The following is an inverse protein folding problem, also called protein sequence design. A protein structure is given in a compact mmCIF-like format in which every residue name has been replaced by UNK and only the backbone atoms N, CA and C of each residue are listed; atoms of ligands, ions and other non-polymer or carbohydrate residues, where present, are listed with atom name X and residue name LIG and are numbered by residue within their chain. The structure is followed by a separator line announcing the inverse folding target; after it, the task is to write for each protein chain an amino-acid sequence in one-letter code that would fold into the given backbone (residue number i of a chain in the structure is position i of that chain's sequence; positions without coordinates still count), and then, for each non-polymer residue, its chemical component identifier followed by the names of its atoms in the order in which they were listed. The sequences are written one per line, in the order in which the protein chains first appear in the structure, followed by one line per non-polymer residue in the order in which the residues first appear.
data_IF_524777201332
#
_entry.id   IF_524777201332
#
_cell.length_a   1.000
_cell.length_b   1.000
_cell.length_c   1.000
_cell.angle_alpha   90.00
_cell.angle_beta   90.00
_cell.angle_gamma   90.00
#
_symmetry.space_group_name_H-M   'P 1'
#
loop_
_entity.id
_entity.type
_entity.pdbx_description
1 polymer ?
#
# COMPACT_ATOMS: atom_id res chain seq x y z
N UNK A 1 14.46 26.25 1.26
CA UNK A 1 13.51 27.35 1.79
C UNK A 1 12.63 26.19 2.47
N UNK A 2 12.53 24.81 2.05
CA UNK A 2 11.37 24.13 3.20
C UNK A 2 12.35 23.54 4.13
N UNK A 3 13.56 23.57 4.42
CA UNK A 3 14.31 23.47 5.86
C UNK A 3 14.45 24.87 6.66
N UNK A 4 14.35 26.12 6.12
CA UNK A 4 14.15 27.14 6.84
C UNK A 4 12.59 27.23 7.63
N UNK A 5 12.42 26.57 7.82
CA UNK A 5 10.68 26.62 7.98
C UNK A 5 10.68 25.93 10.13
N UNK A 6 10.27 26.85 10.61
CA UNK A 6 10.65 26.14 12.15
C UNK A 6 9.38 24.80 12.38
N UNK A 7 8.64 24.58 11.67
CA UNK A 7 7.52 23.64 11.76
C UNK A 7 7.74 22.42 11.24
N UNK A 8 8.94 22.70 9.84
CA UNK A 8 9.90 21.40 9.49
C UNK A 8 10.91 21.12 10.64
N UNK A 9 11.28 21.87 11.21
CA UNK A 9 12.13 20.80 12.55
C UNK A 9 11.18 20.72 13.58
N UNK A 10 10.39 21.31 13.91
CA UNK A 10 9.63 20.70 15.13
C UNK A 10 9.06 19.40 14.64
N UNK A 11 8.45 19.02 13.45
CA UNK A 11 7.87 18.14 12.98
C UNK A 11 9.09 16.69 12.46
N UNK A 12 10.14 16.81 12.03
CA UNK A 12 11.43 16.61 12.18
C UNK A 12 11.90 16.10 13.51
N UNK A 13 12.29 16.73 14.49
CA UNK A 13 12.66 16.58 15.73
C UNK A 13 11.56 15.55 16.67
N UNK A 14 10.25 15.86 16.49
CA UNK A 14 8.84 14.83 16.99
C UNK A 14 8.92 13.46 16.29
N UNK A 15 9.18 13.53 15.04
CA UNK A 15 9.67 12.11 14.05
C UNK A 15 11.08 11.63 14.68
N UNK A 16 12.24 12.06 15.08
CA UNK A 16 13.12 11.60 15.40
C UNK A 16 12.79 11.02 16.99
N UNK A 17 12.26 11.68 17.79
CA UNK A 17 11.96 11.29 19.43
C UNK A 17 11.53 10.31 19.34
N UNK A 18 10.23 10.34 18.77
CA UNK A 18 9.06 8.87 18.22
C UNK A 18 9.94 7.65 17.63
N UNK A 19 10.98 7.71 16.75
CA UNK A 19 11.28 6.86 15.85
C UNK A 19 12.48 6.29 17.23
N UNK A 20 13.35 6.95 17.80
CA UNK A 20 14.47 6.59 18.69
C UNK A 20 13.75 5.84 19.70
N UNK A 21 12.32 6.32 20.17
CA UNK A 21 11.67 5.75 21.66
C UNK A 21 11.02 4.30 21.15
N UNK A 22 10.66 4.33 19.73
CA UNK A 22 10.01 3.03 18.97
C UNK A 22 11.56 1.94 19.19
N UNK A 23 12.63 2.75 18.86
CA UNK A 23 13.93 1.55 18.49
C UNK A 23 14.15 0.91 19.90
N UNK A 24 14.37 1.75 21.01
CA UNK A 24 14.45 1.65 22.00
C UNK A 24 13.36 0.48 22.68
N UNK A 25 11.98 0.61 22.54
CA UNK A 25 10.73 -0.15 22.74
C UNK A 25 11.27 -1.62 21.42
N UNK A 26 11.87 -1.54 20.78
CA UNK A 26 11.84 -2.21 19.50
C UNK A 26 12.89 -3.40 20.58
N UNK A 27 14.21 -3.00 20.57
CA UNK A 27 15.50 -3.73 21.58
C UNK A 27 14.42 -4.53 23.09
N UNK A 28 13.71 -3.85 23.33
CA UNK A 28 12.93 -4.13 24.69
C UNK A 28 12.35 -5.02 24.53
N UNK A 29 12.03 -5.75 23.24
CA UNK A 29 10.64 -6.37 22.21
C UNK A 29 9.14 -6.26 22.71
N UNK A 30 9.28 -4.68 22.95
CA UNK A 30 7.68 -4.25 22.77
C UNK A 30 6.96 -4.50 21.75
N UNK A 31 5.61 -5.01 22.10
CA UNK A 31 4.46 -4.85 20.73
C UNK A 31 4.64 -3.33 20.74
N UNK A 32 4.73 -2.44 21.27
CA UNK A 32 4.42 -1.08 20.55
C UNK A 32 5.35 -0.74 20.07
N UNK A 33 6.67 -1.37 19.50
CA UNK A 33 7.93 -1.34 18.58
C UNK A 33 6.78 -1.08 17.51
N UNK A 34 6.10 -1.91 16.80
CA UNK A 34 5.17 -1.33 15.17
C UNK A 34 4.75 -0.30 15.29
N UNK A 35 4.63 0.78 15.97
CA UNK A 35 4.34 2.09 15.60
C UNK A 35 5.64 2.94 14.85
N UNK A 36 6.53 2.00 14.80
CA UNK A 36 7.94 2.37 14.05
C UNK A 36 7.71 2.00 12.36
N UNK A 37 6.88 1.81 11.89
CA UNK A 37 6.66 1.32 10.63
C UNK A 37 5.87 2.34 9.89
N UNK A 38 4.88 3.22 10.96
CA UNK A 38 4.07 4.23 10.69
C UNK A 38 5.00 5.30 10.48
N UNK A 39 6.21 5.63 11.42
CA UNK A 39 6.80 6.30 12.07
C UNK A 39 7.86 6.51 10.45
N UNK A 40 8.22 4.77 9.75
CA UNK A 40 9.11 5.43 8.72
C UNK A 40 8.55 5.33 7.16
N UNK A 41 7.05 5.30 7.38
CA UNK A 41 5.85 5.45 6.61
C UNK A 41 6.07 7.13 6.29
N UNK A 42 6.02 7.84 7.31
CA UNK A 42 5.63 9.48 7.42
C UNK A 42 7.12 9.86 7.03
N UNK A 43 8.41 9.44 7.42
CA UNK A 43 9.27 9.80 7.02
C UNK A 43 9.67 9.67 5.39
N UNK A 44 8.97 8.45 5.12
CA UNK A 44 9.67 8.48 3.59
C UNK A 44 8.59 8.90 2.74
N UNK A 45 7.59 9.31 2.58
CA UNK A 45 6.35 9.84 2.45
C UNK A 45 6.51 11.61 2.29
N UNK A 46 7.15 11.89 3.50
CA UNK A 46 6.90 13.16 4.06
C UNK A 46 8.23 14.45 4.07
N UNK A 47 9.19 13.72 4.42
CA UNK A 47 10.64 14.34 4.38
C UNK A 47 11.52 13.44 3.51
N UNK A 48 11.77 12.58 2.85
CA UNK A 48 12.70 12.39 2.58
C UNK A 48 12.52 13.06 0.83
N UNK A 49 11.05 13.28 0.10
CA UNK A 49 10.83 13.84 -1.00
C UNK A 49 12.07 15.51 -1.43
N UNK A 50 11.79 16.55 -0.63
CA UNK A 50 11.99 17.74 0.01
C UNK A 50 13.48 18.01 -0.89
N UNK A 51 14.14 16.57 -0.05
CA UNK A 51 15.86 16.36 0.03
C UNK A 51 16.33 16.00 -1.67
N UNK A 52 14.95 15.17 -1.99
CA UNK A 52 15.47 14.60 -3.55
C UNK A 52 15.55 15.37 -4.27
N UNK A 53 14.15 16.19 -4.16
CA UNK A 53 13.41 17.13 -5.49
C UNK A 53 13.30 18.68 -5.03
N UNK A 54 14.35 19.28 -4.42
CA UNK A 54 14.19 20.92 -3.82
C UNK A 54 13.77 21.81 -4.73
N UNK A 55 13.93 21.31 -6.03
CA UNK A 55 13.54 22.73 -6.92
C UNK A 55 12.31 22.38 -7.42
N UNK A 56 11.30 21.68 -7.00
CA UNK A 56 9.79 21.34 -7.11
C UNK A 56 9.28 21.80 -5.91
N UNK A 57 9.62 22.86 -5.06
CA UNK A 57 9.09 23.56 -3.57
C UNK A 57 9.47 24.83 -4.14
N UNK A 58 9.74 24.98 -5.02
CA UNK A 58 10.37 26.70 -5.31
C UNK A 58 9.00 27.76 -5.97
N UNK A 59 8.70 27.08 -6.26
CA UNK A 59 7.24 27.97 -6.27
C UNK A 59 5.97 27.92 -5.44
N UNK A 60 6.06 27.12 -4.65
CA UNK A 60 5.21 27.16 -3.22
C UNK A 60 5.17 28.44 -2.52
N UNK A 61 4.39 28.84 -1.92
CA UNK A 61 4.44 29.44 -0.79
C UNK A 61 4.82 29.09 0.39
N UNK A 62 5.55 29.56 1.20
CA UNK A 62 6.64 29.01 2.36
C UNK A 62 5.01 28.87 3.59
N UNK A 63 4.19 29.73 3.70
CA UNK A 63 3.36 29.59 4.44
C UNK A 63 2.77 28.00 4.14
N UNK A 64 2.54 27.76 3.30
CA UNK A 64 1.91 26.32 2.80
C UNK A 64 2.60 25.47 3.36
N UNK A 65 4.04 25.51 3.23
CA UNK A 65 5.02 24.73 3.36
C UNK A 65 4.81 23.95 4.77
N UNK A 66 4.92 25.62 5.76
CA UNK A 66 5.10 25.38 7.22
C UNK A 66 4.01 24.90 7.72
N UNK A 67 2.78 25.88 7.11
CA UNK A 67 1.04 24.95 7.39
C UNK A 67 1.21 23.06 7.45
N UNK A 68 1.49 22.29 6.24
CA UNK A 68 1.19 21.07 6.03
C UNK A 68 2.60 20.71 7.31
N UNK A 69 3.43 21.12 7.10
CA UNK A 69 4.52 20.56 8.24
C UNK A 69 3.62 20.54 9.64
N UNK A 70 3.36 21.66 9.91
CA UNK A 70 1.95 21.85 11.03
C UNK A 70 1.25 20.68 11.24
N UNK A 71 0.36 20.17 9.99
CA UNK A 71 -0.61 19.54 10.11
C UNK A 71 0.24 17.75 9.87
N UNK A 72 1.59 18.03 9.42
CA UNK A 72 2.21 16.59 9.59
C UNK A 72 2.37 16.13 11.52
N UNK A 73 3.11 17.56 12.28
CA UNK A 73 3.35 17.65 13.64
C UNK A 73 1.73 16.74 14.53
N UNK A 74 0.58 17.41 14.01
CA UNK A 74 -0.46 17.36 14.30
C UNK A 74 -0.86 15.45 14.11
N UNK A 75 -0.62 15.47 12.88
CA UNK A 75 -0.68 13.79 12.79
C UNK A 75 0.12 13.22 13.61
N UNK A 76 1.24 13.18 13.92
CA UNK A 76 2.43 12.83 14.88
C UNK A 76 1.66 12.61 16.56
N UNK A 77 1.15 13.71 16.76
CA UNK A 77 0.64 14.16 18.10
C UNK A 77 -0.86 12.96 18.19
N UNK A 78 -1.44 13.20 17.51
CA UNK A 78 -2.82 12.97 17.38
C UNK A 78 -2.73 11.43 17.17
N UNK A 79 -1.81 10.45 16.49
CA UNK A 79 -1.47 9.21 16.59
C UNK A 79 -0.76 8.73 17.59
N UNK A 80 -0.03 9.38 18.11
CA UNK A 80 0.86 8.65 19.49
C UNK A 80 -0.19 8.89 20.77
N UNK A 81 -1.11 9.83 20.91
CA UNK A 81 -1.96 9.88 22.01
C UNK A 81 -2.94 8.69 21.47
N UNK A 82 -3.46 8.57 20.46
CA UNK A 82 -4.67 7.78 20.04
C UNK A 82 -4.04 6.03 19.90
N UNK A 83 -2.75 5.94 19.78
CA UNK A 83 -2.36 4.27 19.75
C UNK A 83 -2.68 3.52 20.96
N UNK A 84 -2.68 4.20 22.15
CA UNK A 84 -2.55 3.32 23.67
C UNK A 84 -3.90 2.95 23.82
N UNK A 85 -4.81 3.63 23.58
CA UNK A 85 -6.11 3.84 23.90
C UNK A 85 -6.70 2.44 22.45
N UNK A 86 -6.54 3.01 21.04
CA UNK A 86 -6.68 1.83 20.42
C UNK A 86 -6.52 0.58 20.36
N UNK A 87 -5.12 0.45 20.70
CA UNK A 87 -4.50 -1.15 21.39
C UNK A 87 -5.02 -1.61 22.05
N UNK A 88 -5.49 -1.10 23.32
CA UNK A 88 -6.44 -1.26 24.26
C UNK A 88 -7.64 -1.88 24.14
N UNK A 89 -8.59 -1.16 23.02
CA UNK A 89 -9.84 -1.69 22.88
C UNK A 89 -9.62 -2.88 21.26
N UNK A 90 -8.97 -2.93 20.51
CA UNK A 90 -8.36 -4.18 19.26
C UNK A 90 -8.21 -5.01 20.72
N UNK A 91 -6.80 -5.01 21.56
CA UNK A 91 -6.54 -6.18 22.11
C UNK A 91 -7.11 -6.75 23.17
N UNK A 92 -7.98 -6.04 24.11
CA UNK A 92 -8.99 -6.71 24.90
C UNK A 92 -10.15 -7.10 24.52
N UNK A 93 -10.29 -7.16 23.12
CA UNK A 93 -11.22 -7.93 22.52
C UNK A 93 -11.36 -9.87 22.50
N UNK A 94 -11.71 -10.40 23.54
CA UNK A 94 -11.44 -11.74 23.38
C UNK A 94 -11.56 -12.56 22.31
N UNK A 95 -10.23 -12.70 21.90
CA UNK A 95 -9.98 -13.67 20.42
C UNK A 95 -10.81 -15.27 20.56
N UNK A 96 -11.81 -15.11 19.99
CA UNK A 96 -12.81 -16.33 20.30
C UNK A 96 -12.34 -18.04 19.63
N UNK A 97 -10.51 -17.41 18.90
CA UNK A 97 -10.22 -18.57 17.56
C UNK A 97 -8.90 -19.11 18.04
N UNK A 98 -8.11 -18.64 18.57
CA UNK A 98 -6.63 -18.69 18.63
C UNK A 98 -5.81 -19.80 19.12
N UNK A 99 -6.27 -20.30 20.13
CA UNK A 99 -6.15 -21.38 21.59
C UNK A 99 -6.00 -22.90 20.57
N UNK A 100 -6.83 -23.17 19.87
CA UNK A 100 -6.48 -24.26 19.46
C UNK A 100 -6.33 -25.05 17.98
N UNK A 101 -5.98 -24.30 17.06
CA UNK A 101 -5.98 -24.47 15.59
C UNK A 101 -4.29 -25.24 15.82
N UNK A 102 -4.71 -26.54 15.17
CA UNK A 102 -3.72 -27.29 14.67
C UNK A 102 -2.78 -26.69 14.18
N UNK A 103 -1.59 -26.79 14.22
CA UNK A 103 0.02 -26.34 13.94
C UNK A 103 0.02 -26.72 12.42
N UNK A 104 -0.81 -25.76 11.28
CA UNK A 104 -0.51 -25.95 9.68
C UNK A 104 1.07 -26.41 9.74
N UNK A 105 1.66 -27.43 8.98
CA UNK A 105 2.60 -27.60 8.22
C UNK A 105 2.70 -26.17 7.44
N UNK A 106 4.06 -25.53 7.38
CA UNK A 106 3.98 -24.55 5.92
C UNK A 106 4.01 -25.07 4.74
N UNK A 107 4.43 -26.55 4.37
CA UNK A 107 3.99 -27.36 3.31
C UNK A 107 2.95 -27.38 2.73
N UNK A 108 1.57 -27.62 3.83
CA UNK A 108 -0.28 -27.25 3.39
C UNK A 108 -0.26 -26.15 3.00
N UNK A 109 0.32 -25.14 3.77
CA UNK A 109 -0.20 -23.34 3.84
C UNK A 109 0.26 -23.29 2.21
N UNK A 110 1.92 -23.83 1.34
CA UNK A 110 1.88 -23.55 0.39
C UNK A 110 1.13 -23.87 -0.46
N UNK A 111 1.13 -25.00 -0.35
CA UNK A 111 0.22 -26.09 -1.54
C UNK A 111 -1.38 -25.59 -1.59
N UNK A 112 -1.76 -24.83 -0.41
CA UNK A 112 -3.36 -24.31 -0.27
C UNK A 112 -3.09 -23.07 -0.89
N UNK A 113 -2.52 -22.14 -1.00
CA UNK A 113 -1.78 -21.05 -1.33
C UNK A 113 -1.41 -20.90 -2.51
N UNK A 114 -0.41 -22.02 -3.18
CA UNK A 114 -0.27 -22.64 -5.02
C UNK A 114 -1.11 -22.69 -5.36
N UNK A 115 -2.38 -23.65 -4.71
CA UNK A 115 -3.60 -23.87 -5.92
C UNK A 115 -4.36 -22.77 -6.07
N UNK A 116 -4.50 -21.74 -4.77
CA UNK A 116 -5.20 -20.99 -4.97
C UNK A 116 -4.46 -19.33 -6.52
N UNK A 117 -3.43 -19.37 -5.86
CA UNK A 117 -2.71 -18.59 -7.19
C UNK A 117 -2.48 -19.38 -9.05
N UNK A 118 -2.00 -20.83 -8.90
CA UNK A 118 -2.74 -21.40 -9.95
C UNK A 118 -4.07 -21.28 -10.32
N UNK A 119 -4.72 -21.43 -9.73
CA UNK A 119 -6.26 -21.00 -10.27
C UNK A 119 -6.60 -19.36 -10.73
N UNK A 120 -6.33 -18.93 -9.80
CA UNK A 120 -6.21 -17.75 -10.40
C UNK A 120 -4.91 -16.89 -11.48
N UNK A 121 -4.41 -17.56 -11.53
CA UNK A 121 -3.60 -17.45 -12.94
C UNK A 121 -3.90 -18.10 -13.98
N UNK A 122 -4.40 -19.02 -14.08
CA UNK A 122 -5.24 -19.76 -15.22
C UNK A 122 -6.83 -18.95 -15.49
N UNK A 123 -7.38 -18.61 -14.68
CA UNK A 123 -8.39 -17.83 -14.66
C UNK A 123 -7.76 -16.11 -15.40
N UNK A 124 -6.86 -15.52 -14.82
CA UNK A 124 -6.09 -14.45 -15.80
C UNK A 124 -5.66 -14.97 -17.43
N UNK A 125 -5.18 -16.17 -17.05
CA UNK A 125 -4.85 -16.43 -18.92
C UNK A 125 -6.44 -16.97 -19.88
N UNK A 126 -6.95 -17.25 -19.44
CA UNK A 126 -8.51 -17.49 -20.10
C UNK A 126 -9.07 -16.57 -20.49
N UNK A 127 -8.97 -15.10 -19.28
CA UNK A 127 -9.19 -13.62 -19.93
C UNK A 127 -8.62 -12.96 -21.00
N UNK A 128 -6.91 -13.34 -21.21
CA UNK A 128 -6.41 -12.76 -22.12
C UNK A 128 -6.31 -13.94 -23.32
N UNK A 129 -7.52 -14.71 -24.17
CA UNK A 129 -8.03 -15.53 -24.79
C UNK A 129 -7.01 -16.42 -24.96
N UNK A 130 -6.10 -16.65 -23.47
CA UNK A 130 -5.03 -18.18 -23.88
C UNK A 130 -3.68 -17.12 -23.67
N UNK A 131 -3.24 -16.06 -24.11
CA UNK A 131 -1.81 -15.34 -24.01
C UNK A 131 -1.33 -15.45 -22.71
N UNK A 132 -0.54 -16.36 -22.32
CA UNK A 132 -0.04 -16.71 -21.52
C UNK A 132 1.30 -15.25 -20.85
N UNK A 133 1.96 -14.82 -22.24
CA UNK A 133 3.11 -13.89 -22.43
C UNK A 133 2.36 -12.10 -21.80
N UNK A 134 1.27 -11.87 -22.29
CA UNK A 134 0.55 -10.85 -22.23
C UNK A 134 0.04 -11.03 -20.70
N UNK A 135 -0.69 -11.82 -20.65
CA UNK A 135 -0.85 -12.04 -18.95
C UNK A 135 0.41 -12.19 -18.07
N UNK A 136 1.68 -12.80 -18.04
CA UNK A 136 2.97 -12.25 -17.02
C UNK A 136 3.21 -11.20 -17.36
N UNK A 137 3.40 -10.61 -18.71
CA UNK A 137 3.91 -9.36 -18.91
C UNK A 137 3.23 -8.82 -19.95
N UNK A 138 2.43 -7.56 -19.10
CA UNK A 138 1.64 -6.84 -19.69
C UNK A 138 2.01 -5.35 -20.12
N UNK A 139 3.05 -5.62 -21.18
CA UNK A 139 3.66 -4.99 -21.87
C UNK A 139 2.50 -3.95 -22.09
N UNK A 140 1.42 -3.92 -22.71
CA UNK A 140 0.15 -2.72 -23.14
C UNK A 140 -0.32 -2.38 -22.17
N UNK A 141 0.04 -2.31 -20.90
CA UNK A 141 -1.09 -2.34 -19.58
C UNK A 141 -1.65 -1.00 -19.70
N UNK A 142 -1.38 0.04 -20.12
CA UNK A 142 -2.29 1.21 -20.15
C UNK A 142 -3.29 1.36 -21.20
N UNK A 143 -3.15 0.66 -22.54
CA UNK A 143 -3.82 0.71 -23.65
C UNK A 143 -4.35 -0.14 -24.08
N UNK A 144 -3.35 -1.62 -23.65
CA UNK A 144 -4.45 -3.00 -23.48
C UNK A 144 -4.89 -3.72 -22.19
N UNK A 145 -5.35 -4.71 -22.70
CA UNK A 145 -5.68 -5.88 -21.58
C UNK A 145 -4.94 -6.24 -20.67
N UNK A 146 -5.17 -6.16 -19.37
CA UNK A 146 -4.41 -6.97 -18.11
C UNK A 146 -5.31 -7.80 -17.43
N UNK A 147 -4.61 -8.89 -16.79
CA UNK A 147 -5.34 -10.54 -16.47
C UNK A 147 -6.69 -9.92 -15.42
N UNK A 148 -5.82 -8.99 -14.47
CA UNK A 148 -6.90 -8.08 -13.67
C UNK A 148 -7.30 -6.93 -13.75
N UNK A 149 -7.13 -6.15 -15.20
CA UNK A 149 -7.51 -4.75 -15.66
C UNK A 149 -9.08 -4.43 -15.64
N UNK A 150 -9.23 -3.56 -15.34
CA UNK A 150 -10.88 -2.89 -15.01
C UNK A 150 -11.22 -1.61 -16.03
N UNK A 151 -11.86 -1.07 -16.67
CA UNK A 151 -12.38 0.00 -16.92
C UNK A 151 -13.30 0.90 -15.35
N UNK A 152 -12.57 1.85 -14.97
CA UNK A 152 -12.94 2.57 -14.18
C UNK A 152 -14.24 2.70 -13.85
N UNK A 153 -15.03 2.65 -15.12
CA UNK A 153 -16.97 2.79 -14.57
C UNK A 153 -17.40 1.46 -15.43
N UNK A 154 -16.80 0.27 -15.18
CA UNK A 154 -17.09 -0.60 -15.12
C UNK A 154 -18.56 -1.13 -14.36
N UNK A 155 -19.58 -1.12 -15.29
CA UNK A 155 -21.24 -1.50 -15.05
C UNK A 155 -21.76 -2.60 -14.55
N UNK A 156 -20.77 -3.75 -15.02
CA UNK A 156 -20.97 -5.17 -14.95
C UNK A 156 -20.83 -5.47 -13.45
N UNK A 157 -21.41 -6.59 -12.95
CA UNK A 157 -21.05 -7.55 -11.64
C UNK A 157 -19.96 -8.26 -12.04
N UNK A 158 -19.56 -8.34 -13.09
CA UNK A 158 -17.95 -9.18 -13.43
C UNK A 158 -16.54 -7.99 -13.11
N UNK A 159 -17.20 -6.58 -13.56
CA UNK A 159 -16.31 -5.52 -12.80
C UNK A 159 -15.29 -5.99 -11.43
N UNK A 160 -16.42 -6.36 -9.88
CA UNK A 160 -16.68 -6.51 -9.00
C UNK A 160 -15.30 -7.29 -8.98
N UNK A 161 -15.70 -8.55 -9.46
CA UNK A 161 -15.46 -10.33 -9.31
C UNK A 161 -14.01 -10.02 -9.97
N UNK A 162 -13.34 -9.29 -10.97
CA UNK A 162 -12.16 -9.17 -11.43
C UNK A 162 -11.42 -8.39 -10.48
N UNK A 163 -11.78 -7.19 -9.65
CA UNK A 163 -11.23 -6.74 -9.03
C UNK A 163 -11.05 -7.26 -7.37
N UNK A 164 -12.08 -7.48 -7.11
CA UNK A 164 -11.54 -8.88 -5.90
C UNK A 164 -10.60 -9.88 -6.34
N UNK A 165 -10.72 -10.48 -7.39
CA UNK A 165 -10.08 -11.69 -8.36
C UNK A 165 -8.13 -10.71 -8.08
N UNK A 166 -8.20 -9.43 -8.53
CA UNK A 166 -7.27 -8.76 -8.52
C UNK A 166 -6.16 -8.22 -6.63
N UNK A 167 -7.02 -8.34 -5.99
CA UNK A 167 -6.60 -7.93 -5.13
C UNK A 167 -5.82 -9.46 -4.21
N UNK A 168 -6.58 -10.43 -4.31
CA UNK A 168 -6.88 -11.48 -3.55
C UNK A 168 -5.27 -12.00 -4.24
N UNK A 169 -5.56 -11.96 -5.98
CA UNK A 169 -3.72 -12.52 -6.37
C UNK A 169 -2.76 -11.78 -6.12
N UNK A 170 -3.12 -10.61 -5.70
CA UNK A 170 -1.68 -9.18 -5.20
C UNK A 170 -1.30 -9.90 -3.18
N UNK A 171 -2.73 -10.00 -2.47
CA UNK A 171 -2.20 -10.64 -1.56
C UNK A 171 -1.51 -12.43 -1.06
N UNK A 172 -2.00 -13.20 -2.28
CA UNK A 172 -1.26 -14.55 -2.56
C UNK A 172 0.05 -14.23 -2.90
N UNK A 173 0.11 -13.38 -3.84
CA UNK A 173 1.77 -13.70 -3.97
C UNK A 173 2.42 -12.33 -3.19
N UNK A 174 2.10 -11.86 -2.21
CA UNK A 174 2.26 -10.96 -0.99
C UNK A 174 2.73 -12.91 0.24
N UNK A 175 2.14 -13.39 0.21
CA UNK A 175 1.85 -14.77 0.96
C UNK A 175 2.92 -15.39 0.42
N UNK A 176 3.35 -15.93 -0.73
CA UNK A 176 4.50 -16.50 -1.52
C UNK A 176 5.39 -16.12 -1.31
N UNK A 177 5.77 -15.22 -1.40
CA UNK A 177 6.61 -14.32 -0.74
C UNK A 177 7.36 -14.70 0.97
N UNK A 178 6.52 -14.31 1.62
CA UNK A 178 6.32 -14.72 3.01
C UNK A 178 6.58 -16.07 3.44
N UNK A 179 6.34 -16.93 2.52
CA UNK A 179 6.49 -18.71 2.97
C UNK A 179 7.85 -19.05 2.18
N UNK A 180 8.61 -18.19 1.40
CA UNK A 180 9.75 -18.54 0.98
C UNK A 180 11.03 -18.68 2.52
N UNK A 181 10.87 -17.70 3.33
CA UNK A 181 11.51 -17.84 4.82
C UNK A 181 11.29 -19.09 5.85
N UNK A 182 9.63 -19.50 5.60
CA UNK A 182 9.06 -20.36 6.37
C UNK A 182 9.28 -21.84 6.25
N UNK A 183 9.46 -21.97 4.69
CA UNK A 183 9.54 -23.76 4.17
C UNK A 183 11.15 -24.08 5.06
N UNK A 184 10.30 -25.70 5.32
CA UNK A 184 11.82 -26.41 5.62
C UNK A 184 12.74 -27.33 4.78
N UNK A 185 12.31 -27.72 3.91
CA UNK A 185 13.00 -28.06 2.49
C UNK A 185 13.43 -27.11 1.73
N UNK A 186 14.35 -27.00 0.67
CA UNK A 186 14.84 -26.46 -0.31
C UNK A 186 13.90 -26.53 -1.91
N UNK A 187 13.37 -28.35 -1.71
CA UNK A 187 12.43 -28.17 -2.99
C UNK A 187 11.17 -26.84 -2.74
N UNK A 188 10.31 -27.29 -1.25
CA UNK A 188 9.63 -26.22 -1.17
C UNK A 188 9.62 -24.77 -1.01
N UNK A 189 11.07 -24.31 -0.30
CA UNK A 189 11.25 -23.00 -0.77
C UNK A 189 11.61 -22.63 -2.12
N UNK A 190 12.48 -23.09 -2.87
CA UNK A 190 13.04 -23.24 -4.39
C UNK A 190 10.73 -23.02 -5.24
N UNK A 191 10.23 -24.12 -5.11
CA UNK A 191 8.70 -23.91 -5.33
C UNK A 191 8.20 -22.34 -5.32
N UNK A 192 8.10 -21.92 -3.63
CA UNK A 192 7.54 -20.73 -3.37
C UNK A 192 8.16 -19.39 -4.21
N UNK A 193 9.58 -19.71 -3.93
CA UNK A 193 10.75 -18.47 -5.06
C UNK A 193 10.24 -18.39 -6.10
N UNK A 194 10.01 -19.49 -7.05
CA UNK A 194 9.81 -19.38 -8.25
C UNK A 194 8.31 -18.69 -8.30
N UNK A 195 7.17 -19.31 -7.75
CA UNK A 195 5.82 -19.10 -8.03
C UNK A 195 5.51 -17.21 -7.53
N UNK A 196 6.49 -16.83 -6.66
CA UNK A 196 6.81 -15.45 -6.50
C UNK A 196 7.35 -14.53 -7.13
N UNK A 197 8.61 -14.84 -8.15
CA UNK A 197 9.12 -14.78 -8.95
C UNK A 197 8.74 -14.62 -10.61
N UNK A 198 7.64 -15.53 -10.59
CA UNK A 198 7.08 -15.29 -11.62
C UNK A 198 5.69 -14.85 -11.85
N UNK A 199 5.53 -13.89 -10.59
CA UNK A 199 4.46 -13.25 -10.56
C UNK A 199 4.70 -11.53 -10.65
N UNK A 200 6.31 -11.26 -10.28
CA UNK A 200 6.46 -10.33 -9.95
C UNK A 200 6.97 -9.21 -11.37
N UNK A 201 6.87 -9.77 -12.80
CA UNK A 201 7.02 -9.01 -13.92
C UNK A 201 5.48 -8.53 -14.52
N UNK A 202 4.36 -9.23 -13.65
CA UNK A 202 3.13 -8.78 -14.18
C UNK A 202 2.84 -7.72 -13.17
N UNK A 203 3.26 -7.14 -12.04
CA UNK A 203 2.99 -6.15 -10.83
C UNK A 203 3.65 -4.75 -11.39
N UNK A 204 5.27 -5.53 -12.07
CA UNK A 204 6.09 -4.24 -12.33
C UNK A 204 5.40 -3.70 -13.75
N UNK A 205 5.14 -4.72 -15.04
CA UNK A 205 4.55 -3.88 -15.86
C UNK A 205 3.07 -3.38 -16.22
N UNK A 206 2.29 -3.68 -15.02
CA UNK A 206 1.17 -3.15 -14.52
C UNK A 206 1.08 -1.92 -14.39
N UNK A 207 2.15 -0.62 -14.54
CA UNK A 207 2.34 0.66 -13.98
C UNK A 207 1.56 1.13 -13.14
N UNK A 208 1.08 0.08 -11.89
CA UNK A 208 0.59 0.41 -10.57
C UNK A 208 1.66 0.08 -9.69
N UNK A 209 2.40 1.47 -9.33
CA UNK A 209 3.28 1.04 -8.52
C UNK A 209 3.04 0.66 -6.91
N UNK A 210 1.91 0.81 -6.89
CA UNK A 210 1.52 0.83 -5.12
C UNK A 210 0.80 -0.95 -5.53
N UNK A 211 0.61 -1.64 -6.28
CA UNK A 211 0.25 -3.21 -6.25
C UNK A 211 1.43 -3.59 -6.66
N UNK A 212 2.63 -3.42 -6.85
CA UNK A 212 4.54 -3.62 -6.69
C UNK A 212 4.75 -3.88 -5.35
N UNK A 213 4.44 -2.55 -5.16
CA UNK A 213 4.73 -2.52 -3.44
C UNK A 213 4.28 -3.40 -2.82
N UNK A 214 3.09 -3.29 -3.14
CA UNK A 214 2.24 -4.44 -1.98
C UNK A 214 2.75 -5.63 -1.97
N UNK A 215 2.98 -6.69 -3.18
CA UNK A 215 3.54 -7.65 -3.20
C UNK A 215 5.14 -7.86 -2.97
N UNK A 216 5.53 -7.17 -3.26
CA UNK A 216 7.33 -7.20 -2.64
C UNK A 216 7.62 -6.66 -1.35
N UNK A 217 7.42 -6.06 -0.64
CA UNK A 217 7.60 -5.45 0.66
C UNK A 217 7.27 -6.36 1.63
N UNK A 218 5.83 -7.23 1.93
CA UNK A 218 6.22 -8.28 2.58
C UNK A 218 7.29 -9.15 2.66
N UNK A 219 7.73 -9.33 1.33
CA UNK A 219 8.98 -9.72 1.38
C UNK A 219 10.47 -9.32 2.12
N UNK A 220 10.32 -8.23 1.51
CA UNK A 220 11.21 -7.71 2.35
C UNK A 220 11.37 -7.17 3.65
N UNK A 221 9.77 -7.13 4.05
CA UNK A 221 10.25 -6.96 5.63
C UNK A 221 10.44 -8.74 6.11
N UNK A 222 9.86 -9.37 5.76
CA UNK A 222 10.32 -10.61 6.27
C UNK A 222 11.10 -11.05 6.29
N UNK A 223 12.15 -10.20 5.24
CA UNK A 223 13.82 -10.79 5.50
C UNK A 223 14.30 -10.43 6.09
N UNK A 224 14.00 -8.65 6.71
CA UNK A 224 14.32 -8.09 7.77
C UNK A 224 14.60 -8.83 8.92
N UNK A 225 13.10 -9.31 9.31
CA UNK A 225 13.18 -9.73 10.62
C UNK A 225 13.37 -11.53 10.83
N UNK A 226 13.31 -12.27 10.00
CA UNK A 226 13.40 -13.32 9.99
C UNK A 226 14.79 -13.92 9.17
N UNK A 227 15.27 -12.85 8.14
CA UNK A 227 16.72 -13.21 7.43
C UNK A 227 17.81 -14.21 8.33
N UNK A 228 18.84 -14.64 7.96
CA UNK A 228 19.46 -15.04 8.75
C UNK A 228 20.67 -14.23 9.01
N UNK A 229 21.20 -13.54 8.03
CA UNK A 229 22.48 -12.14 7.86
C UNK A 229 22.31 -11.71 9.02
N UNK A 230 23.51 -11.04 9.35
CA UNK A 230 23.64 -9.78 10.80
C UNK A 230 22.96 -8.43 9.83
N UNK A 231 22.54 -7.52 10.78
CA UNK A 231 22.03 -6.53 10.52
C UNK A 231 22.38 -5.52 9.57
N UNK A 232 23.70 -5.45 9.59
CA UNK A 232 24.66 -4.82 8.78
C UNK A 232 24.29 -5.12 6.99
N UNK A 233 24.59 -6.34 7.02
CA UNK A 233 24.36 -7.48 5.51
C UNK A 233 22.65 -6.94 5.02
N UNK A 234 21.57 -6.97 5.99
CA UNK A 234 20.48 -6.86 6.22
C UNK A 234 19.97 -5.44 5.87
N UNK A 235 20.75 -4.61 6.51
CA UNK A 235 20.82 -2.96 5.77
C UNK A 235 21.50 -2.81 4.45
N UNK A 236 22.70 -3.54 4.00
CA UNK A 236 22.92 -3.18 2.38
C UNK A 236 21.83 -4.07 1.85
N UNK A 237 21.38 -5.34 1.54
CA UNK A 237 20.18 -6.05 0.57
C UNK A 237 19.32 -4.89 1.13
N UNK A 238 19.00 -4.19 1.85
CA UNK A 238 17.73 -3.14 2.04
C UNK A 238 17.54 -2.02 1.05
N UNK A 239 19.39 -1.64 1.04
CA UNK A 239 19.77 -0.07 0.16
C UNK A 239 19.19 -0.58 -1.42
N UNK A 240 20.38 -1.92 -1.38
CA UNK A 240 20.14 -2.62 -3.18
C UNK A 240 18.65 -2.78 -3.56
N UNK A 241 17.85 -3.15 -2.63
CA UNK A 241 16.33 -3.74 -2.73
C UNK A 241 16.17 -2.24 -3.78
N UNK A 242 16.42 -1.16 -2.36
CA UNK A 242 15.42 0.57 -2.42
C UNK A 242 16.03 0.44 -4.17
N UNK A 243 17.27 0.81 -4.21
CA UNK A 243 17.71 1.17 -5.59
C UNK A 243 17.29 0.45 -6.71
N UNK A 244 16.77 -1.12 -6.81
CA UNK A 244 16.05 -1.76 -7.71
C UNK A 244 15.48 -1.25 -8.03
N UNK A 245 14.29 -1.08 -6.46
CA UNK A 245 13.30 -0.37 -7.02
C UNK A 245 13.32 0.73 -7.31
N UNK A 246 13.65 1.97 -6.95
CA UNK A 246 14.04 2.72 -8.01
C UNK A 246 14.49 3.02 -9.38
N UNK A 247 15.28 2.37 -9.85
CA UNK A 247 15.44 2.63 -11.21
C UNK A 247 14.30 1.70 -11.76
N UNK A 248 13.52 0.41 -11.04
CA UNK A 248 12.41 0.05 -11.52
C UNK A 248 11.29 1.02 -12.22
N UNK A 249 11.05 1.57 -10.92
CA UNK A 249 9.95 2.61 -11.00
C UNK A 249 10.27 3.60 -11.84
N UNK A 250 11.35 4.26 -11.82
CA UNK A 250 11.85 5.20 -13.25
C UNK A 250 11.82 4.88 -14.58
N UNK A 251 12.30 3.03 -14.60
CA UNK A 251 11.71 2.66 -16.10
C UNK A 251 10.23 2.20 -16.24
N UNK A 252 9.15 1.92 -15.24
CA UNK A 252 7.83 2.29 -15.33
C UNK A 252 7.61 3.40 -15.80
N UNK A 253 7.83 4.36 -15.51
CA UNK A 253 7.63 6.03 -15.61
C UNK A 253 7.81 6.49 -16.94
N UNK A 254 8.99 6.10 -16.91
CA UNK A 254 9.32 6.27 -18.18
C UNK A 254 8.22 5.39 -19.51
N UNK A 255 8.27 4.42 -19.35
CA UNK A 255 7.27 3.52 -20.12
C UNK A 255 5.66 4.02 -20.23
N UNK A 256 5.13 4.45 -19.04
CA UNK A 256 4.14 4.77 -19.04
C UNK A 256 3.65 6.63 -20.10
N UNK A 257 5.14 6.81 -20.64
CA UNK A 257 5.14 8.47 -20.78
C UNK A 257 4.66 8.04 -22.55
N UNK A 258 5.58 6.74 -23.12
CA UNK A 258 5.95 6.66 -24.35
C UNK A 258 5.24 5.46 -25.03
N UNK A 259 4.69 4.39 -24.36
CA UNK A 259 4.71 3.05 -24.66
C UNK A 259 5.51 1.89 -24.83
N UNK A 260 5.23 0.49 -24.90
CA UNK A 260 6.05 -0.25 -24.70
C UNK A 260 7.01 -0.39 -26.39
N UNK A 261 6.17 -0.47 -27.67
CA UNK A 261 6.79 -1.14 -28.72
C UNK A 261 7.59 0.35 -29.12
N UNK A 262 7.74 1.37 -28.77
CA UNK A 262 8.66 2.75 -29.22
C UNK A 262 10.02 2.12 -27.95
N UNK A 263 9.81 1.92 -26.88
CA UNK A 263 10.95 2.26 -26.10
C UNK A 263 11.47 0.73 -26.12
N UNK A 264 11.50 -0.35 -26.55
CA UNK A 264 12.26 -1.86 -27.22
C UNK A 264 12.49 -1.51 -28.37
N UNK A 265 12.09 -0.92 -29.37
CA UNK A 265 12.55 -0.46 -30.28
C UNK A 265 13.49 0.48 -30.31
N UNK A 266 14.08 1.44 -29.82
CA UNK A 266 15.00 2.06 -29.35
C UNK A 266 16.09 2.18 -29.73
N UNK A 267 17.48 2.23 -30.28
CA UNK A 267 18.84 2.14 -30.01
C UNK A 267 19.06 2.50 -29.08
N UNK A 268 18.96 3.51 -28.12
CA UNK A 268 19.35 4.13 -27.09
C UNK A 268 18.15 4.45 -26.23
N UNK A 269 17.73 3.61 -25.28
CA UNK A 269 16.23 3.57 -24.38
C UNK A 269 16.74 4.30 -23.33
N UNK A 270 17.76 4.98 -22.53
CA UNK A 270 17.95 6.08 -21.68
C UNK A 270 17.57 7.33 -21.96
N UNK A 271 18.07 7.84 -23.20
CA UNK A 271 18.05 8.94 -23.73
C UNK A 271 16.35 9.54 -23.69
N UNK A 272 15.61 8.44 -24.29
CA UNK A 272 14.31 8.45 -24.34
C UNK A 272 13.65 8.77 -22.41
N UNK A 273 14.84 8.43 -21.67
CA UNK A 273 14.04 8.57 -20.00
C UNK A 273 14.21 10.39 -20.04
N UNK A 274 13.40 10.86 -20.89
CA UNK A 274 13.58 12.71 -20.18
C UNK A 274 13.61 12.95 -18.99
N UNK A 275 14.23 14.01 -18.29
CA UNK A 275 14.98 13.83 -16.86
C UNK A 275 14.03 14.89 -16.12
N UNK A 276 13.15 15.38 -17.35
CA UNK A 276 11.80 16.11 -16.65
C UNK A 276 10.31 15.55 -16.71
N UNK A 277 10.31 14.17 -17.27
CA UNK A 277 9.36 13.45 -16.52
C UNK A 277 9.63 12.95 -14.94
N UNK A 278 9.85 13.79 -14.31
CA UNK A 278 10.22 13.70 -12.46
C UNK A 278 8.88 13.60 -11.88
N UNK A 279 8.59 12.14 -11.74
CA UNK A 279 8.10 11.95 -11.01
C UNK A 279 6.44 12.94 -10.19
N UNK A 280 5.89 13.49 -11.44
CA UNK A 280 4.40 14.15 -10.93
C UNK A 280 3.21 13.15 -10.39
N UNK A 281 3.35 13.35 -8.92
CA UNK A 281 2.03 12.95 -8.44
C UNK A 281 2.87 11.83 -6.95
N UNK A 282 3.56 11.75 -6.78
CA UNK A 282 4.50 11.37 -5.45
C UNK A 282 4.94 12.43 -4.22
N UNK A 283 5.04 13.20 -4.49
CA UNK A 283 5.28 14.17 -3.23
C UNK A 283 4.14 14.90 -2.93
N UNK A 284 3.85 13.31 -1.33
CA UNK A 284 2.74 13.86 -0.23
C UNK A 284 2.92 15.23 0.57
N UNK A 285 3.90 15.73 0.57
CA UNK A 285 4.06 17.28 1.04
C UNK A 285 3.27 18.18 0.15
N UNK A 286 4.00 18.06 -1.18
CA UNK A 286 3.10 18.91 -1.96
C UNK A 286 2.29 18.97 -2.58
N UNK A 287 1.17 17.77 -2.78
CA UNK A 287 -0.01 17.04 -2.42
C UNK A 287 -1.09 18.19 -1.33
N UNK A 288 -0.30 17.77 -0.06
CA UNK A 288 -0.79 18.35 1.19
C UNK A 288 -0.67 20.23 0.97
N UNK A 289 0.39 20.70 0.22
CA UNK A 289 -0.06 22.18 -0.08
C UNK A 289 -1.26 22.69 -1.00
N UNK A 290 -1.36 21.37 -1.99
CA UNK A 290 -2.16 21.92 -3.15
C UNK A 290 -3.91 21.76 -2.16
N UNK A 291 -4.04 20.46 -1.44
CA UNK A 291 -4.77 20.76 -0.55
C UNK A 291 -5.43 21.76 0.03
N UNK A 292 -4.30 22.25 1.03
CA UNK A 292 -4.40 23.35 2.05
C UNK A 292 -4.75 24.37 1.39
N UNK A 293 -4.28 24.55 -0.51
CA UNK A 293 -4.89 25.81 -1.12
C UNK A 293 -6.16 25.67 -1.64
N UNK A 294 -6.70 24.44 -1.91
CA UNK A 294 -8.09 24.19 -2.28
C UNK A 294 -8.98 24.52 -1.63
N UNK A 295 -8.76 24.34 0.39
CA UNK A 295 -9.61 24.60 0.78
C UNK A 295 -9.29 26.06 1.63
N UNK A 296 -8.84 26.27 1.27
CA UNK A 296 -7.83 28.32 1.55
C UNK A 296 -9.19 29.22 0.56
N UNK A 297 -8.93 28.72 -0.44
CA UNK A 297 -9.56 29.56 -1.38
C UNK A 297 -11.33 29.39 -1.68
N UNK A 298 -11.88 28.38 -1.07
CA UNK A 298 -13.17 27.89 -0.85
C UNK A 298 -13.75 27.42 -1.94
N UNK A 299 -12.99 26.72 -3.35
CA UNK A 299 -12.89 25.64 -4.25
C UNK A 299 -13.55 24.52 -3.80
N UNK A 300 -13.01 24.22 -2.46
CA UNK A 300 -13.20 22.59 -1.62
C UNK A 300 -14.07 22.94 -0.72
N UNK A 301 -14.58 22.44 -0.09
CA UNK A 301 -14.85 21.74 1.60
C UNK A 301 -15.39 20.94 1.67
N UNK A 302 -14.53 20.90 3.13
CA UNK A 302 -14.67 19.22 3.79
C UNK A 302 -15.63 18.44 3.31
N UNK A 303 -15.43 17.36 3.17
CA UNK A 303 -16.31 16.19 2.92
C UNK A 303 -16.91 15.65 4.31
N UNK A 304 -16.88 15.81 5.55
CA UNK A 304 -17.06 15.48 6.52
C UNK A 304 -16.80 13.70 6.77
N UNK A 305 -15.89 13.05 5.98
CA UNK A 305 -15.72 11.42 6.32
C UNK A 305 -16.76 11.19 5.30
N UNK A 306 -17.34 11.67 4.27
CA UNK A 306 -17.98 11.44 2.91
C UNK A 306 -17.43 10.31 1.95
N UNK A 307 -15.57 11.12 1.69
CA UNK A 307 -15.05 10.42 0.78
C UNK A 307 -14.17 8.98 1.17
N UNK A 308 -14.54 8.78 2.51
CA UNK A 308 -14.21 7.50 3.44
C UNK A 308 -15.58 6.41 3.83
N UNK A 309 -16.58 7.18 3.19
CA UNK A 309 -17.84 6.25 3.34
C UNK A 309 -18.07 5.94 1.69
N UNK A 310 -17.43 7.05 0.82
CA UNK A 310 -17.93 6.10 -0.39
C UNK A 310 -16.84 5.24 -0.63
N UNK A 311 -15.56 5.47 -0.17
CA UNK A 311 -14.52 4.02 -0.49
C UNK A 311 -15.31 3.02 0.71
N UNK A 312 -15.38 2.83 1.51
CA UNK A 312 -16.54 1.87 2.15
C UNK A 312 -17.59 1.40 1.31
N UNK A 313 -18.31 1.75 0.94
CA UNK A 313 -19.59 1.65 -0.04
C UNK A 313 -18.96 0.94 -1.57
N UNK A 314 -17.96 1.11 -1.60
CA UNK A 314 -17.35 1.39 -2.65
C UNK A 314 -17.53 -0.34 -3.02
N UNK A 315 -17.75 -1.49 -2.22
CA UNK A 315 -17.99 -3.16 -2.25
C UNK A 315 -19.24 -3.23 -3.06
N UNK A 316 -20.28 -2.15 -3.05
CA UNK A 316 -21.68 -2.33 -3.60
C UNK A 316 -21.32 -2.28 -5.19
N UNK A 317 -21.53 -3.05 -6.07
CA UNK A 317 -21.21 -3.16 -7.84
C UNK A 317 -21.95 -2.03 -8.24
N UNK A 318 -21.48 -1.78 -9.32
CA UNK A 318 -22.69 -0.21 -10.18
C UNK A 318 -23.69 -0.91 -10.70
N UNK A 319 -23.48 -2.24 -10.66
CA UNK A 319 -25.10 -2.86 -11.16
C UNK A 319 -26.24 -2.40 -10.50
N UNK A 320 -26.02 -2.77 -8.90
CA UNK A 320 -26.71 -1.97 -7.70
C UNK A 320 -27.10 -1.17 -7.52
N UNK A 321 -26.00 0.06 -7.91
CA UNK A 321 -25.78 1.32 -7.67
C UNK A 321 -25.43 1.93 -8.68
N UNK A 322 -25.83 2.28 -9.42
CA UNK A 322 -25.59 3.16 -10.66
C UNK A 322 -25.00 4.41 -10.71
N UNK A 323 -25.66 5.03 -10.06
CA UNK A 323 -25.64 6.88 -9.15
C UNK A 323 -24.05 6.93 -8.33
N UNK A 324 -23.61 5.85 -7.53
CA UNK A 324 -22.55 5.40 -7.07
C UNK A 324 -21.55 6.41 -7.01
N UNK A 325 -20.86 7.93 -5.72
CA UNK A 325 -19.71 8.27 -6.44
C UNK A 325 -18.55 7.98 -6.80
N UNK A 326 -18.14 8.55 -7.60
CA UNK A 326 -16.50 8.11 -8.10
C UNK A 326 -15.57 8.62 -7.51
N UNK A 327 -14.46 7.57 -6.73
CA UNK A 327 -13.69 7.68 -5.44
C UNK A 327 -12.36 8.52 -6.22
N UNK A 328 -11.95 9.77 -5.61
CA UNK A 328 -10.80 10.53 -5.73
C UNK A 328 -10.83 11.55 -7.23
N UNK A 329 -12.49 11.47 -7.74
CA UNK A 329 -12.03 12.23 -8.94
C UNK A 329 -12.17 13.49 -9.01
N UNK A 330 -12.93 13.99 -8.07
CA UNK A 330 -13.08 15.48 -7.65
C UNK A 330 -11.79 16.11 -6.97
N UNK A 331 -10.76 15.46 -7.01
CA UNK A 331 -9.34 15.86 -6.57
C UNK A 331 -8.55 16.03 -7.26
N UNK A 332 -8.70 15.13 -8.51
CA UNK A 332 -7.83 15.03 -10.13
C UNK A 332 -8.93 15.76 -10.97
N UNK A 333 -9.76 16.51 -10.83
CA UNK A 333 -10.27 18.13 -11.04
C UNK A 333 -10.25 18.97 -10.76
N UNK A 334 -9.84 19.22 -8.99
CA UNK A 334 -9.22 20.64 -8.73
C UNK A 334 -7.74 20.44 -9.54
N UNK A 335 -6.93 19.01 -9.47
CA UNK A 335 -5.84 19.50 -10.39
C UNK A 335 -5.43 19.55 -11.57
N UNK A 336 -6.60 19.92 -12.28
CA UNK A 336 -6.48 20.22 -13.44
C UNK A 336 -6.12 19.13 -14.42
N UNK A 337 -6.39 17.78 -14.00
CA UNK A 337 -6.47 16.64 -14.81
C UNK A 337 -7.64 16.33 -15.72
N UNK A 338 -8.34 16.82 -16.14
CA UNK A 338 -9.67 16.80 -16.69
C UNK A 338 -9.24 16.71 -18.29
N UNK A 339 -9.69 15.50 -18.47
CA UNK A 339 -9.57 15.34 -19.99
C UNK A 339 -11.06 14.36 -20.65
N UNK A 340 -11.78 15.23 -21.31
CA UNK A 340 -12.99 15.22 -22.14
C UNK A 340 -13.17 13.72 -22.73
N UNK A 341 -12.05 13.22 -23.11
CA UNK A 341 -11.73 11.91 -23.81
C UNK A 341 -11.39 10.87 -22.87
N UNK A 342 -11.27 10.79 -21.41
CA UNK A 342 -11.22 9.42 -20.64
C UNK A 342 -12.67 9.40 -20.01
N UNK A 343 -12.72 7.92 -19.91
CA UNK A 343 -13.94 7.42 -18.99
C UNK A 343 -13.98 8.25 -18.02
N UNK A 344 -13.20 8.99 -17.09
CA UNK A 344 -13.06 9.17 -15.82
C UNK A 344 -13.50 10.67 -15.93
N UNK A 345 -13.57 11.21 -17.11
CA UNK A 345 -13.27 12.64 -17.46
C UNK A 345 -12.12 13.31 -16.65
N UNK A 346 -11.30 12.47 -16.13
CA UNK A 346 -10.01 12.60 -15.98
C UNK A 346 -8.79 12.07 -16.21
N UNK A 347 -7.66 12.68 -16.79
CA UNK A 347 -6.51 11.72 -16.87
C UNK A 347 -5.73 10.84 -16.23
N UNK A 348 -5.13 11.35 -15.24
CA UNK A 348 -4.86 10.39 -14.31
C UNK A 348 -5.71 10.59 -12.58
N UNK A 349 -5.69 9.54 -11.92
CA UNK A 349 -6.09 9.98 -10.64
C UNK A 349 -5.18 10.18 -9.57
N UNK A 350 -5.18 11.07 -9.05
CA UNK A 350 -4.00 11.93 -8.21
C UNK A 350 -4.04 11.09 -6.52
N UNK A 351 -3.23 10.76 -5.83
CA UNK A 351 -3.36 10.14 -4.52
C UNK A 351 -3.66 11.55 -3.40
N UNK A 352 -3.95 11.99 -2.67
CA UNK A 352 -4.29 12.83 -1.52
C UNK A 352 -3.51 12.50 -0.83
N UNK A 353 -2.43 11.83 -0.34
CA UNK A 353 -1.53 11.47 0.79
C UNK A 353 -2.62 10.89 2.05
N UNK A 354 -2.11 10.07 3.15
CA UNK A 354 -2.48 9.58 4.53
C UNK A 354 -3.14 11.10 5.37
N UNK A 355 -2.12 12.10 5.06
CA UNK A 355 -2.96 13.05 5.75
C UNK A 355 -3.65 13.78 5.16
N UNK A 356 -3.44 14.18 3.62
CA UNK A 356 -4.47 14.98 2.78
C UNK A 356 -5.78 14.43 2.50
N UNK A 357 -5.66 12.93 3.01
CA UNK A 357 -7.14 12.60 2.94
C UNK A 357 -7.85 12.84 4.01
N UNK A 358 -7.31 12.75 5.46
CA UNK A 358 -7.77 12.93 6.35
C UNK A 358 -8.10 15.06 6.24
N UNK A 359 -7.28 15.69 5.97
CA UNK A 359 -7.72 17.01 5.70
C UNK A 359 -8.74 17.50 4.62
N UNK A 360 -8.68 16.56 3.53
CA UNK A 360 -9.98 17.11 2.78
C UNK A 360 -11.12 16.18 3.00
N UNK A 361 -11.38 15.49 4.38
CA UNK A 361 -12.46 14.82 4.65
C UNK A 361 -12.92 15.79 6.33
N UNK A 362 -12.17 16.37 7.01
CA UNK A 362 -12.31 17.19 8.37
C UNK A 362 -11.88 18.15 8.56
N UNK A 363 -11.37 19.37 7.58
CA UNK A 363 -10.53 19.81 7.16
C UNK A 363 -8.90 20.30 8.17
N UNK A 364 -8.35 21.21 7.72
CA UNK A 364 -7.29 21.46 8.19
C UNK A 364 -6.40 21.05 9.47
N UNK A 365 -7.56 21.81 10.85
CA UNK A 365 -7.34 20.62 12.05
C UNK A 365 -7.76 20.12 12.34
N UNK A 366 -8.45 19.13 12.38
CA UNK A 366 -9.52 17.94 12.50
C UNK A 366 -8.77 16.80 11.69
N UNK A 367 -8.44 16.96 10.38
CA UNK A 367 -8.04 16.13 9.53
C UNK A 367 -6.84 15.36 9.95
N UNK A 368 -5.95 16.11 10.03
CA UNK A 368 -4.60 15.32 10.40
C UNK A 368 -4.62 14.64 12.10
N UNK A 369 -5.53 14.92 12.86
CA UNK A 369 -5.45 14.15 13.89
C UNK A 369 -6.70 13.09 13.64
N UNK A 370 -7.60 12.92 12.74
CA UNK A 370 -8.69 12.05 12.11
C UNK A 370 -7.50 11.19 11.60
N UNK A 371 -6.77 11.16 10.92
CA UNK A 371 -5.83 10.59 9.95
C UNK A 371 -5.18 9.52 10.84
N UNK A 372 -4.58 10.30 11.99
CA UNK A 372 -4.07 9.76 13.37
C UNK A 372 -4.78 8.69 13.78
N UNK A 373 -6.09 8.82 14.13
CA UNK A 373 -6.84 8.36 14.68
C UNK A 373 -7.06 6.87 13.96
N UNK A 374 -7.24 6.86 12.21
CA UNK A 374 -7.24 5.56 11.82
C UNK A 374 -6.04 4.95 11.61
N UNK A 375 -5.29 5.31 11.35
CA UNK A 375 -3.64 5.02 11.71
C UNK A 375 -3.42 4.46 12.84
N UNK A 376 -4.02 4.49 14.09
CA UNK A 376 -3.95 4.32 15.50
C UNK A 376 -4.28 2.88 15.68
N UNK A 377 -5.55 2.59 14.99
CA UNK A 377 -6.57 1.16 14.51
C UNK A 377 -6.13 0.28 13.54
N UNK A 378 -5.21 1.01 12.53
CA UNK A 378 -4.44 0.22 12.00
C UNK A 378 -3.26 -0.66 12.56
N UNK A 379 -3.02 0.66 13.53
CA UNK A 379 -1.74 -0.24 14.25
C UNK A 379 -1.93 -1.15 14.96
N UNK A 380 -3.45 -0.98 15.93
CA UNK A 380 -3.66 -1.93 16.80
C UNK A 380 -4.26 -3.56 16.82
N UNK A 381 -4.81 -3.83 14.89
CA UNK A 381 -4.65 -4.43 14.12
C UNK A 381 -3.28 -5.24 13.98
N UNK A 382 -2.24 -4.14 13.93
CA UNK A 382 -1.28 -5.02 13.39
C UNK A 382 -0.32 -5.67 14.58
N UNK A 383 -0.73 -4.85 15.96
CA UNK A 383 -0.13 -5.28 17.25
C UNK A 383 -1.04 -6.67 17.70
N UNK A 384 -2.01 -6.56 17.19
CA UNK A 384 -2.79 -8.03 17.63
C UNK A 384 -2.44 -8.91 16.81
N UNK A 385 -2.08 -8.94 16.05
CA UNK A 385 -2.04 -10.04 14.64
C UNK A 385 -0.32 -10.25 15.03
N UNK A 386 0.82 -9.64 15.55
CA UNK A 386 2.15 -9.58 16.11
C UNK A 386 1.81 -10.49 17.32
N UNK A 387 0.76 -9.83 18.09
CA UNK A 387 0.69 -10.69 19.66
C UNK A 387 0.18 -12.37 18.94
N UNK A 388 -0.42 -12.52 18.53
CA UNK A 388 -1.02 -14.07 17.66
C UNK A 388 -0.16 -14.82 16.45
N UNK A 389 1.37 -14.29 16.55
CA UNK A 389 2.18 -14.45 15.69
C UNK A 389 3.01 -16.34 15.75
N UNK A 390 2.25 -17.16 16.38
CA UNK A 390 2.36 -18.52 17.63
C UNK A 390 1.91 -19.51 15.83
N UNK A 391 0.69 -18.46 15.46
CA UNK A 391 -0.13 -18.63 14.05
C UNK A 391 1.03 -18.70 12.17
N UNK A 392 1.31 -19.29 11.91
CA UNK A 392 2.14 -19.38 10.56
C UNK A 392 1.06 -18.34 9.71
N UNK A 393 -0.37 -18.26 9.66
CA UNK A 393 -1.39 -17.77 8.75
C UNK A 393 -1.26 -16.04 9.23
N UNK A 394 -1.27 -15.80 10.90
CA UNK A 394 -1.36 -14.43 11.62
C UNK A 394 0.14 -13.98 11.48
N UNK A 395 1.17 -14.68 10.85
CA UNK A 395 2.46 -14.04 11.05
C UNK A 395 2.45 -13.46 9.81
N UNK A 396 1.79 -13.97 8.54
CA UNK A 396 1.82 -13.82 7.32
C UNK A 396 1.05 -12.22 6.87
N UNK A 397 -0.27 -12.71 7.70
CA UNK A 397 -1.38 -11.41 8.02
C UNK A 397 -0.65 -9.99 8.45
N UNK A 398 -0.06 -10.35 9.79
CA UNK A 398 1.32 -8.99 9.96
C UNK A 398 2.00 -9.11 8.76
N UNK A 399 2.68 -9.53 8.56
CA UNK A 399 3.61 -9.40 7.54
C UNK A 399 3.11 -8.64 6.08
N UNK A 400 2.04 -8.71 5.25
CA UNK A 400 0.95 -8.25 4.51
C UNK A 400 0.61 -7.21 4.83
N UNK A 401 0.05 -6.66 5.97
CA UNK A 401 -0.22 -5.42 6.84
C UNK A 401 0.99 -4.45 7.13
N UNK A 402 2.24 -5.48 7.56
CA UNK A 402 3.32 -4.31 8.03
C UNK A 402 4.14 -3.50 5.99
N UNK A 403 3.78 -4.48 5.25
CA UNK A 403 4.49 -4.21 4.11
C UNK A 403 3.27 -3.79 3.65
N UNK A 404 2.22 -3.42 3.72
CA UNK A 404 1.01 -2.29 2.87
C UNK A 404 1.12 -0.56 3.88
N UNK A 405 1.50 -0.91 5.23
CA UNK A 405 1.67 0.77 6.19
C UNK A 405 2.50 1.75 5.11
N UNK A 406 3.35 1.02 4.18
CA UNK A 406 3.92 2.00 3.94
C UNK A 406 3.34 2.48 2.25
N UNK A 407 2.62 1.27 1.68
CA UNK A 407 1.23 2.20 1.01
C UNK A 407 0.24 2.82 1.48
N UNK A 408 -0.25 2.70 2.41
CA UNK A 408 -0.66 3.54 3.48
C UNK A 408 -0.45 5.03 3.55
N UNK A 409 0.79 5.64 3.47
CA UNK A 409 1.21 6.37 3.60
C UNK A 409 0.76 7.81 1.98
N UNK A 410 0.69 6.58 0.82
CA UNK A 410 0.23 7.44 -0.34
C UNK A 410 -0.98 7.90 -0.19
N UNK A 411 -2.05 6.89 0.23
CA UNK A 411 -3.49 6.98 0.61
C UNK A 411 -3.68 6.13 1.93
N UNK A 412 -4.49 6.56 2.67
CA UNK A 412 -5.46 6.11 3.47
C UNK A 412 -6.52 5.28 3.12
N UNK A 413 -6.92 4.60 2.10
CA UNK A 413 -8.21 4.13 1.29
C UNK A 413 -8.00 2.53 1.72
N UNK A 414 -9.83 2.26 1.94
CA UNK A 414 -9.84 0.62 1.12
C UNK A 414 -9.56 -0.09 0.91
N UNK A 415 -9.69 0.46 -0.67
CA UNK A 415 -8.65 0.09 -1.89
C UNK A 415 -7.26 -0.27 -1.73
N UNK A 416 -6.38 -0.02 -0.88
CA UNK A 416 -5.06 -0.74 -0.21
C UNK A 416 -5.50 -1.37 0.63
N UNK A 417 -6.37 -1.60 1.58
CA UNK A 417 -7.08 -2.31 2.68
C UNK A 417 -7.07 -3.68 1.96
N UNK A 418 -8.14 -3.84 0.61
CA UNK A 418 -8.19 -4.77 0.18
C UNK A 418 -7.55 -6.44 -0.08
N UNK A 419 -6.60 -6.29 -0.21
CA UNK A 419 -5.74 -7.44 0.35
C UNK A 419 -5.83 -8.10 1.47
N UNK A 420 -5.45 -7.10 2.37
CA UNK A 420 -5.69 -7.66 4.10
C UNK A 420 -6.90 -8.34 4.61
N UNK A 421 -8.09 -7.18 3.94
CA UNK A 421 -9.64 -7.44 4.22
C UNK A 421 -9.65 -8.99 3.80
N UNK A 422 -9.46 -9.21 2.56
CA UNK A 422 -9.74 -10.71 2.36
C UNK A 422 -9.05 -11.62 2.58
N UNK A 423 -7.67 -11.66 2.98
CA UNK A 423 -6.99 -12.05 3.65
C UNK A 423 -7.26 -12.89 4.85
N UNK A 424 -7.89 -11.65 5.82
CA UNK A 424 -7.90 -11.88 6.83
C UNK A 424 -9.35 -12.89 7.14
N UNK A 425 -10.09 -12.69 6.12
CA UNK A 425 -11.70 -13.04 5.94
C UNK A 425 -11.15 -14.65 5.86
N UNK A 426 -10.01 -14.98 4.67
CA UNK A 426 -9.71 -16.43 4.50
C UNK A 426 -9.16 -17.17 5.38
N UNK A 427 -8.60 -16.06 6.34
CA UNK A 427 -8.19 -16.72 7.49
C UNK A 427 -8.55 -17.10 8.65
N UNK A 428 -9.90 -16.13 8.58
CA UNK A 428 -10.85 -16.71 9.52
C UNK A 428 -11.57 -17.68 9.37
N UNK A 429 -12.20 -17.90 8.18
CA UNK A 429 -12.83 -19.31 7.25
C UNK A 429 -12.05 -20.31 7.54
N UNK A 430 -10.62 -20.50 7.25
CA UNK A 430 -9.15 -21.60 7.30
C UNK A 430 -9.41 -21.77 9.13
N UNK A 431 -9.90 -21.12 10.32
CA UNK A 431 -9.38 -21.19 11.90
C UNK A 431 -10.61 -21.41 11.85
N UNK A 432 -12.19 -21.42 11.14
CA UNK A 432 -13.41 -21.89 11.89
C UNK A 432 -13.89 -23.16 11.39
N UNK A 433 -12.97 -23.31 10.03
CA UNK A 433 -13.28 -24.87 9.59
C UNK A 433 -11.94 -26.22 10.23
N UNK A 434 -11.18 -25.55 10.78
CA UNK A 434 -10.23 -26.59 11.62
C UNK A 434 -10.99 -26.45 12.70
N UNK A 435 -11.53 -25.04 13.58
CA UNK A 435 -12.08 -24.99 14.82
C UNK A 435 -12.99 -26.47 14.68
N UNK A 436 -14.55 -26.32 14.00
CA UNK A 436 -15.20 -27.38 13.67
C UNK A 436 -14.42 -28.86 13.14
N UNK A 437 -13.60 -29.40 12.43
CA UNK A 437 -12.77 -30.29 12.26
C UNK A 437 -12.36 -31.04 13.78
N UNK A 438 -11.97 -30.11 14.42
CA UNK A 438 -10.85 -30.79 15.68
C UNK A 438 -12.43 -30.90 17.33
N UNK A 439 -13.56 -30.67 16.83
CA UNK A 439 -14.47 -31.12 17.82
C UNK A 439 -15.20 -32.11 17.29
N UNK A 440 -15.21 -32.84 16.34
CA UNK A 440 -15.96 -33.84 15.81
C UNK A 440 -14.75 -34.82 16.14
N UNK A 441 -13.92 -34.91 16.71
CA UNK A 441 -12.55 -36.37 16.66
C UNK A 441 -12.70 -35.69 18.39
#
# INVERSE_FOLDING_TARGET
MVTSELTFYLAAAALLVLTLESCVKLLNGDSFSITLAVYVTVFGWYFVDPFLNPDQYSYIPSFLISQSYGQVLLFLIGFRFFVPVAVRWIVRRRSTGVFHVRRFMPEQILIATGAIWLLLLLIGITRMDGDVIGALFPIDSRAGTTMWGRSAVATSATGFLIAFAGYMFNAITAFLGVLVFFQRSAFWRCLAGAMFVISLPYFLFEGARSHFLAAILPFIVTYLFYGPHPLLVKLAMLAVAFFCLDHGFKLVTAFRGTGFRDLLAAEHPYELVDEDLRQSGLNMIQELCFANAYLGSGAASPSYGGRYLNELLNVIPRVIWASKPLVGIDYAKWRGLEDPQSELGVSATISTGMIGGGILNFGPFFGPVAAGIIMALWTGLLIRWWQQRNSLLRLMLFMLGAGLTFNLGRDITLLVLWPVVFSYCFVRLIEIWTAKHSRAV
#
